data_IF_031934195679
#
_entry.id   IF_031934195679
#
_cell.length_a   1.000
_cell.length_b   1.000
_cell.length_c   1.000
_cell.angle_alpha   90.00
_cell.angle_beta   90.00
_cell.angle_gamma   90.00
#
_symmetry.space_group_name_H-M   'P 1'
#
loop_
_entity.id
_entity.type
_entity.pdbx_description
1 polymer ?
#
# COMPACT_ATOMS: atom_id res chain seq x y z
N UNK A 1 -17.64 10.17 -0.87
CA UNK A 1 -17.91 9.11 -1.50
C UNK A 1 -19.51 8.62 -0.80
N UNK A 2 -19.53 7.30 -1.18
CA UNK A 2 -20.71 6.59 -0.28
C UNK A 2 -19.74 5.52 0.23
N UNK A 3 -20.39 5.16 1.84
CA UNK A 3 -19.85 4.24 3.03
C UNK A 3 -19.26 2.98 1.63
N UNK A 4 -20.41 2.46 1.02
CA UNK A 4 -20.22 1.13 0.32
C UNK A 4 -18.72 0.71 -0.72
N UNK A 5 -18.75 2.72 -1.34
CA UNK A 5 -17.61 2.50 -1.91
C UNK A 5 -16.34 2.72 -1.95
N UNK A 6 -16.58 2.93 -0.91
CA UNK A 6 -14.83 3.27 0.33
C UNK A 6 -14.73 2.15 0.36
N UNK A 7 -15.50 0.48 1.35
CA UNK A 7 -15.99 -0.25 1.86
C UNK A 7 -15.09 -1.17 0.61
N UNK A 8 -15.37 -0.92 -0.22
CA UNK A 8 -15.17 -1.79 -1.83
C UNK A 8 -13.81 -1.30 -1.95
N UNK A 9 -13.56 -0.35 -2.15
CA UNK A 9 -12.06 0.39 -2.31
C UNK A 9 -11.15 -0.37 -1.02
N UNK A 10 -11.31 -0.26 -0.21
CA UNK A 10 -10.54 -1.03 0.97
C UNK A 10 -10.56 -2.21 1.10
N UNK A 11 -11.71 -2.91 0.42
CA UNK A 11 -11.49 -4.87 0.03
C UNK A 11 -10.20 -5.02 -1.01
N UNK A 12 -10.67 -4.03 -2.01
CA UNK A 12 -9.61 -4.16 -3.03
C UNK A 12 -8.06 -3.96 -2.86
N UNK A 13 -7.99 -2.82 -1.44
CA UNK A 13 -6.57 -2.98 -1.10
C UNK A 13 -6.04 -3.99 -0.50
N UNK A 14 -6.97 -5.02 0.40
CA UNK A 14 -6.73 -5.91 1.00
C UNK A 14 -6.47 -7.13 0.06
N UNK A 15 -6.98 -7.51 -0.77
CA UNK A 15 -7.06 -8.19 -1.86
C UNK A 15 -5.63 -8.15 -3.13
N UNK A 16 -5.15 -6.80 -3.48
CA UNK A 16 -3.81 -6.18 -3.85
C UNK A 16 -2.79 -6.48 -2.48
N UNK A 17 -3.05 -6.43 -1.79
CA UNK A 17 -2.11 -6.88 -0.70
C UNK A 17 -1.51 -7.96 -0.46
N UNK A 18 -2.70 -9.08 -0.68
CA UNK A 18 -2.63 -10.04 -0.54
C UNK A 18 -1.68 -10.98 -2.11
N UNK A 19 -2.00 -10.47 -3.18
CA UNK A 19 -1.38 -10.84 -4.48
C UNK A 19 0.21 -10.29 -4.49
N UNK A 20 0.50 -9.31 -3.74
CA UNK A 20 1.43 -8.26 -3.37
C UNK A 20 2.46 -9.64 -2.37
N UNK A 21 2.01 -10.07 -1.59
CA UNK A 21 2.40 -11.13 -0.44
C UNK A 21 2.61 -12.77 -0.95
N UNK A 22 2.06 -12.50 -2.33
CA UNK A 22 2.74 -14.44 -3.28
C UNK A 22 3.57 -14.18 -4.28
N UNK A 23 3.55 -13.23 -4.40
CA UNK A 23 4.03 -12.54 -5.48
C UNK A 23 5.76 -12.70 -5.14
N UNK A 24 6.77 -13.87 -5.29
CA UNK A 24 8.21 -13.87 -5.15
C UNK A 24 8.96 -13.00 -6.12
N UNK A 25 8.86 -12.38 -6.87
CA UNK A 25 9.80 -10.91 -7.34
C UNK A 25 9.21 -10.09 -6.65
N UNK A 26 8.29 -9.48 -5.75
CA UNK A 26 7.36 -8.59 -5.29
C UNK A 26 8.22 -8.70 -3.85
N UNK A 27 7.98 -9.98 -3.03
CA UNK A 27 8.75 -10.51 -1.85
C UNK A 27 10.04 -10.59 -1.84
N UNK A 28 11.16 -9.96 -2.08
CA UNK A 28 12.42 -9.91 -1.99
C UNK A 28 13.18 -9.23 -1.33
N UNK A 29 14.37 -9.16 -1.14
CA UNK A 29 14.67 -8.52 0.22
C UNK A 29 15.09 -6.75 -0.62
N UNK A 30 14.98 -6.42 -1.57
CA UNK A 30 15.25 -5.29 -2.50
C UNK A 30 13.63 -4.44 -2.04
N UNK A 31 12.90 -4.82 -2.11
CA UNK A 31 11.39 -4.22 -2.13
C UNK A 31 10.80 -4.32 -0.46
N UNK A 32 11.94 -4.94 0.42
CA UNK A 32 11.50 -4.84 2.04
C UNK A 32 11.62 -3.69 2.54
N UNK A 33 12.62 -2.52 2.18
CA UNK A 33 12.11 -1.25 2.41
C UNK A 33 10.71 -0.48 2.31
N UNK A 34 10.58 -0.77 0.87
CA UNK A 34 8.96 0.01 0.88
C UNK A 34 7.81 -0.65 1.81
N UNK A 35 7.48 -2.30 1.67
CA UNK A 35 6.47 -2.46 2.83
C UNK A 35 7.17 -2.47 4.11
N UNK A 36 7.87 -1.92 4.38
CA UNK A 36 8.63 -0.79 5.92
C UNK A 36 7.81 0.38 5.74
N UNK A 37 7.81 0.80 4.87
CA UNK A 37 7.00 2.33 4.81
C UNK A 37 5.65 2.35 4.50
N UNK A 38 5.08 1.08 3.81
CA UNK A 38 3.83 0.92 4.00
C UNK A 38 2.81 0.60 5.54
N UNK A 39 3.22 -0.20 5.71
CA UNK A 39 3.43 -0.43 7.64
C UNK A 39 3.62 0.82 8.30
N UNK A 40 4.74 2.00 8.01
CA UNK A 40 4.64 2.84 9.11
C UNK A 40 3.30 4.12 8.47
N UNK A 41 3.08 4.17 7.11
CA UNK A 41 1.82 4.76 6.55
C UNK A 41 0.96 4.70 7.54
N UNK A 42 0.30 3.07 6.97
CA UNK A 42 -0.70 2.59 7.84
C UNK A 42 -0.66 3.17 9.27
N UNK A 43 -0.18 2.55 9.98
CA UNK A 43 0.11 3.31 11.73
C UNK A 43 0.09 4.20 11.73
N UNK A 44 0.24 5.58 11.20
CA UNK A 44 0.17 6.50 11.11
C UNK A 44 -1.21 7.00 11.16
N UNK A 45 -1.85 6.38 9.95
CA UNK A 45 -3.44 6.21 10.62
C UNK A 45 -4.08 5.91 11.31
N UNK A 46 -3.92 4.61 11.89
CA UNK A 46 -4.14 4.06 13.08
C UNK A 46 -3.98 4.49 14.54
N UNK A 47 -3.50 5.88 14.50
CA UNK A 47 -2.66 6.33 16.08
C UNK A 47 -3.42 7.60 15.78
N UNK A 48 -4.34 8.15 14.57
CA UNK A 48 -5.23 9.16 14.87
C UNK A 48 -6.89 8.75 14.99
N UNK A 49 -6.80 7.33 15.43
CA UNK A 49 -8.43 7.14 16.17
C UNK A 49 -9.62 7.42 16.25
N UNK A 50 -9.06 7.45 14.53
CA UNK A 50 -10.32 8.10 13.99
C UNK A 50 -11.89 7.07 14.42
N UNK A 51 -13.11 8.15 14.74
CA UNK A 51 -14.00 6.59 15.08
C UNK A 51 -14.95 6.73 13.84
N UNK A 52 -15.25 7.72 13.32
CA UNK A 52 -16.10 7.53 12.10
C UNK A 52 -15.41 6.82 10.99
N UNK A 53 -15.90 5.52 10.56
CA UNK A 53 -15.58 4.80 9.86
C UNK A 53 -15.53 5.17 8.44
N UNK A 54 -16.30 6.14 7.64
CA UNK A 54 -16.29 6.60 6.55
C UNK A 54 -14.46 7.13 6.13
N UNK A 55 -14.25 8.09 7.42
CA UNK A 55 -13.24 9.19 7.54
C UNK A 55 -12.14 8.18 8.03
N UNK A 56 -12.31 6.92 8.58
CA UNK A 56 -11.31 6.04 8.84
C UNK A 56 -10.73 5.32 7.58
N UNK A 57 -11.85 4.73 6.87
CA UNK A 57 -11.14 4.23 5.14
C UNK A 57 -10.88 5.46 4.58
N UNK A 58 -11.32 6.48 4.24
CA UNK A 58 -10.51 7.74 3.39
C UNK A 58 -9.26 7.88 4.18
N UNK A 59 -8.89 8.43 5.06
CA UNK A 59 -7.77 8.30 5.38
C UNK A 59 -6.85 6.94 5.32
N UNK A 60 -7.08 5.72 5.73
CA UNK A 60 -6.68 4.60 5.27
C UNK A 60 -6.25 4.92 3.70
N UNK A 61 -6.88 4.63 2.72
CA UNK A 61 -6.98 5.02 1.28
C UNK A 61 -6.16 5.81 1.02
N UNK A 62 -5.99 6.89 1.39
CA UNK A 62 -5.33 7.94 1.25
C UNK A 62 -3.78 7.81 1.34
N UNK A 63 -3.58 7.26 2.64
CA UNK A 63 -1.83 6.23 3.11
C UNK A 63 -1.57 5.64 1.89
N UNK A 64 -1.97 4.53 2.04
CA UNK A 64 -2.06 3.80 0.87
C UNK A 64 -1.97 4.07 -0.39
N UNK A 65 -2.77 5.31 -0.91
CA UNK A 65 -2.24 5.54 -2.51
C UNK A 65 -1.15 6.49 -2.31
N UNK A 66 -0.72 7.27 -1.06
CA UNK A 66 0.75 8.14 -1.06
C UNK A 66 1.52 6.56 -1.35
N UNK A 67 1.98 5.60 -0.57
CA UNK A 67 2.79 4.67 -0.76
C UNK A 67 2.74 3.47 -1.98
N UNK A 68 1.70 4.20 -2.32
CA UNK A 68 1.48 3.47 -3.64
C UNK A 68 2.24 4.02 -4.91
N UNK A 69 2.54 5.35 -4.63
CA UNK A 69 3.52 6.10 -5.82
C UNK A 69 5.14 5.64 -5.32
N UNK A 70 5.25 5.82 -3.91
CA UNK A 70 6.38 5.84 -3.87
C UNK A 70 6.84 3.79 -4.12
N UNK A 71 5.97 2.87 -3.78
CA UNK A 71 6.22 1.80 -4.47
C UNK A 71 6.59 1.49 -6.16
N UNK A 72 5.51 2.18 -6.78
CA UNK A 72 5.50 2.23 -8.17
C UNK A 72 7.27 2.90 -8.66
N UNK A 73 7.66 3.88 -7.96
CA UNK A 73 8.82 4.32 -7.95
C UNK A 73 9.93 3.61 -8.13
N UNK A 74 9.92 2.43 -6.61
CA UNK A 74 10.81 1.81 -6.26
C UNK A 74 10.61 0.45 -7.22
N UNK A 75 9.97 0.15 -7.73
CA UNK A 75 9.55 -1.25 -8.76
C UNK A 75 10.54 -1.20 -10.02
N UNK A 76 9.65 0.34 -10.46
CA UNK A 76 10.72 0.71 -11.57
C UNK A 76 12.16 0.82 -11.60
N UNK A 77 12.16 1.07 -10.10
CA UNK A 77 13.97 1.41 -9.56
C UNK A 77 14.79 -0.23 -9.77
N UNK A 78 13.75 -1.41 -9.94
CA UNK A 78 14.24 -2.32 -9.41
C UNK A 78 14.14 -3.39 -10.91
N UNK A 79 13.10 -2.98 -11.55
CA UNK A 79 13.13 -3.47 -13.05
C UNK A 79 14.02 -2.91 -13.96
N UNK A 80 14.49 -1.73 -13.94
CA UNK A 80 15.73 -0.85 -14.39
C UNK A 80 17.45 -1.61 -13.82
N UNK A 81 17.48 -2.20 -12.98
CA UNK A 81 18.37 -2.76 -12.43
C UNK A 81 18.69 -4.02 -12.94
N UNK A 82 17.47 -4.78 -13.40
CA UNK A 82 17.52 -5.73 -14.25
C UNK A 82 17.51 -5.95 -15.53
N UNK A 83 17.42 -5.06 -16.21
CA UNK A 83 18.03 -4.74 -17.53
C UNK A 83 18.92 -4.17 -17.87
N UNK A 84 19.64 -3.95 -16.97
CA UNK A 84 21.33 -3.60 -16.92
C UNK A 84 21.96 -4.59 -17.10
N UNK A 85 21.37 -5.50 -17.03
CA UNK A 85 22.63 -7.37 -16.42
C UNK A 85 22.37 -7.82 -18.20
#
# INVERSE_FOLDING_TARGET
LPLEFLEKVYQNIENFNHSLDEDEFIQDEVLRGAFAYRGKMIADVLRLHIQDKASFISAYIKAYYEWLLYFIEKLEQKYESLLKV
#
